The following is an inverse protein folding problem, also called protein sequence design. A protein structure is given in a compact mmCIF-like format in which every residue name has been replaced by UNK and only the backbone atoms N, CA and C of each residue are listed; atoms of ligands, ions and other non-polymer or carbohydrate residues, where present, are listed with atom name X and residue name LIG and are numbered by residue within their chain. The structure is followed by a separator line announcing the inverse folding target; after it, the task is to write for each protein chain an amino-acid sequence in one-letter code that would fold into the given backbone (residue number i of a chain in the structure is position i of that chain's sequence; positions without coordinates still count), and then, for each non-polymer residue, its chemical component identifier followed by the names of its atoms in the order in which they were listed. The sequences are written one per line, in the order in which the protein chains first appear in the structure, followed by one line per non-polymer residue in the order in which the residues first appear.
data_IF_710778069264
#
_entry.id   IF_710778069264
#
_cell.length_a   1.000
_cell.length_b   1.000
_cell.length_c   1.000
_cell.angle_alpha   90.00
_cell.angle_beta   90.00
_cell.angle_gamma   90.00
#
_symmetry.space_group_name_H-M   'P 1'
#
loop_
_entity.id
_entity.type
_entity.pdbx_description
1 polymer ?
#
# COMPACT_ATOMS: atom_id res chain seq x y z
N UNK A 1 -28.08 14.76 20.98
CA UNK A 1 -27.22 16.11 20.16
C UNK A 1 -26.41 15.75 19.46
N UNK A 2 -27.37 15.47 17.82
CA UNK A 2 -26.52 14.74 16.78
C UNK A 2 -26.33 16.05 15.51
N UNK A 3 -25.22 17.21 15.97
CA UNK A 3 -24.72 17.88 14.85
C UNK A 3 -24.44 17.12 13.38
N UNK A 4 -25.49 17.88 13.09
CA UNK A 4 -25.18 17.12 11.14
C UNK A 4 -24.97 18.31 10.71
N UNK A 5 -23.50 18.42 10.97
CA UNK A 5 -22.35 19.44 9.74
C UNK A 5 -21.17 18.56 10.00
N UNK A 6 -21.19 17.47 9.42
CA UNK A 6 -19.94 17.22 9.06
C UNK A 6 -19.20 17.80 8.23
N UNK A 7 -18.49 18.69 8.40
CA UNK A 7 -18.17 19.84 7.51
C UNK A 7 -16.50 19.77 7.77
N UNK A 8 -15.85 18.99 6.52
CA UNK A 8 -14.37 18.61 6.37
C UNK A 8 -13.84 20.17 6.32
N UNK A 9 -13.18 20.28 7.19
CA UNK A 9 -12.20 21.51 7.83
C UNK A 9 -11.30 21.48 6.72
N UNK A 10 -10.90 22.86 6.47
CA UNK A 10 -9.62 22.52 5.71
C UNK A 10 -8.40 22.23 5.96
N UNK A 11 -7.63 21.69 5.62
CA UNK A 11 -6.27 21.31 6.08
C UNK A 11 -5.45 22.94 6.23
N UNK A 12 -4.64 23.03 7.12
CA UNK A 12 -3.68 24.31 7.29
C UNK A 12 -3.17 24.39 6.79
N UNK A 13 -2.22 25.07 6.33
CA UNK A 13 -1.06 25.21 4.95
C UNK A 13 0.19 24.37 5.55
N UNK A 14 0.87 24.33 6.45
CA UNK A 14 1.46 23.82 7.15
C UNK A 14 1.56 22.25 6.68
N UNK A 15 0.40 21.67 6.78
CA UNK A 15 0.62 19.99 6.14
C UNK A 15 -0.02 19.59 4.90
N UNK A 16 0.06 20.55 3.95
CA UNK A 16 0.07 20.33 2.52
C UNK A 16 1.76 20.56 2.11
N UNK A 17 1.22 19.61 0.92
CA UNK A 17 2.35 18.95 0.49
C UNK A 17 1.91 19.16 -1.24
N UNK A 18 3.72 19.70 -1.82
CA UNK A 18 3.45 19.87 -3.77
C UNK A 18 3.87 18.49 -4.13
N UNK A 19 2.99 17.73 -4.63
CA UNK A 19 2.93 16.93 -5.16
C UNK A 19 3.86 16.70 -6.81
N UNK A 20 4.62 15.98 -6.80
CA UNK A 20 5.86 16.19 -7.57
C UNK A 20 5.89 14.63 -8.80
N UNK A 21 5.62 14.40 -10.07
CA UNK A 21 6.04 13.30 -10.15
C UNK A 21 7.00 13.38 -11.21
N UNK A 22 8.24 12.88 -10.45
CA UNK A 22 9.65 13.06 -11.00
C UNK A 22 9.69 11.61 -11.92
N UNK A 23 10.72 11.70 -11.90
CA UNK A 23 11.58 10.49 -12.92
C UNK A 23 11.54 9.16 -11.80
N UNK A 24 11.71 9.37 -11.22
CA UNK A 24 11.81 8.16 -9.91
C UNK A 24 10.47 7.69 -9.45
N UNK A 25 9.42 8.53 -9.64
CA UNK A 25 7.88 8.14 -9.28
C UNK A 25 7.45 7.38 -10.24
N UNK A 26 7.63 7.88 -11.50
CA UNK A 26 7.12 7.05 -12.87
C UNK A 26 8.00 5.71 -12.95
N UNK A 27 9.09 5.94 -12.78
CA UNK A 27 9.64 4.55 -12.62
C UNK A 27 9.65 3.51 -11.84
N UNK A 28 9.21 3.57 -10.53
CA UNK A 28 8.09 2.78 -9.41
C UNK A 28 7.16 2.58 -9.65
N UNK A 29 6.62 3.49 -10.19
CA UNK A 29 4.86 3.06 -10.57
C UNK A 29 4.69 2.39 -11.79
N UNK A 30 5.96 2.29 -12.39
CA UNK A 30 5.81 1.40 -13.63
C UNK A 30 6.45 -0.18 -13.54
N UNK A 31 6.89 -0.10 -12.56
CA UNK A 31 7.78 -1.48 -11.79
C UNK A 31 6.45 -2.04 -10.95
N UNK A 32 6.00 -1.42 -10.02
CA UNK A 32 4.93 -2.26 -9.11
C UNK A 32 3.52 -2.51 -10.17
N UNK A 33 3.43 -1.85 -11.37
CA UNK A 33 2.59 -2.25 -11.77
C UNK A 33 2.47 -3.42 -12.86
N UNK A 34 3.87 -3.29 -13.73
CA UNK A 34 4.30 -4.21 -14.20
C UNK A 34 4.07 -5.66 -13.07
N UNK A 35 4.25 -5.60 -12.06
CA UNK A 35 4.55 -6.83 -11.33
C UNK A 35 2.62 -7.05 -10.43
N UNK A 36 2.51 -6.14 -10.54
CA UNK A 36 1.22 -6.49 -10.10
C UNK A 36 0.76 -6.26 -8.60
N UNK A 37 1.60 -5.27 -8.22
CA UNK A 37 1.63 -5.24 -6.94
C UNK A 37 1.37 -3.73 -6.10
N UNK A 38 0.62 -4.08 -5.23
CA UNK A 38 -0.06 -3.01 -4.57
C UNK A 38 0.96 -2.19 -3.42
N UNK A 39 0.80 -0.66 -2.84
CA UNK A 39 1.37 -0.20 -2.08
C UNK A 39 0.80 0.66 -1.17
N UNK A 40 0.43 0.30 0.80
CA UNK A 40 0.15 1.23 1.13
C UNK A 40 -0.28 2.72 0.91
N UNK A 41 1.07 3.15 -0.06
CA UNK A 41 1.44 4.70 -0.72
C UNK A 41 0.45 5.32 -1.49
N UNK A 42 -0.27 4.14 -2.03
CA UNK A 42 -0.85 4.80 -3.13
C UNK A 42 -2.82 4.25 -2.23
N UNK A 43 -2.88 3.08 -1.63
CA UNK A 43 -4.42 2.73 -1.31
C UNK A 43 -4.73 3.87 0.16
N UNK A 44 -3.76 4.62 0.70
CA UNK A 44 -3.59 4.98 2.00
C UNK A 44 -3.72 6.71 1.79
N UNK A 45 -3.71 6.96 0.13
CA UNK A 45 -3.63 8.31 -0.11
C UNK A 45 -2.56 9.20 0.90
N UNK A 46 -1.52 8.49 1.04
CA UNK A 46 -0.36 8.93 1.59
C UNK A 46 -0.17 9.81 0.87
N UNK A 47 0.31 11.26 1.55
CA UNK A 47 0.83 12.64 1.25
C UNK A 47 2.24 12.85 1.02
N UNK A 48 3.55 11.84 1.68
CA UNK A 48 4.49 11.39 1.56
C UNK A 48 5.07 10.69 0.31
N UNK A 49 4.49 9.75 -0.32
CA UNK A 49 4.52 9.03 -1.42
C UNK A 49 5.55 9.77 -2.38
N UNK A 50 5.58 10.97 -3.05
CA UNK A 50 6.10 11.45 -4.11
C UNK A 50 7.99 12.01 -3.63
N UNK A 51 7.96 11.98 -2.14
CA UNK A 51 9.13 12.35 -1.21
C UNK A 51 9.54 10.53 -1.05
N UNK A 52 9.04 9.90 -0.53
CA UNK A 52 9.48 8.35 -0.37
C UNK A 52 9.83 8.16 -1.72
N UNK A 53 9.80 8.08 -2.83
CA UNK A 53 9.75 7.31 -3.99
C UNK A 53 10.98 7.62 -4.52
N UNK A 54 10.99 9.19 -4.35
CA UNK A 54 12.26 10.01 -4.89
C UNK A 54 14.03 9.48 -4.17
N UNK A 55 13.17 8.55 -2.86
CA UNK A 55 14.54 8.48 -2.36
C UNK A 55 14.30 6.79 -2.37
N UNK A 56 13.52 6.16 -3.26
CA UNK A 56 13.74 4.70 -3.28
C UNK A 56 13.97 3.83 -2.20
N UNK A 57 12.32 4.44 -1.60
CA UNK A 57 11.88 4.04 -0.47
C UNK A 57 10.18 3.60 -0.58
N UNK A 58 9.47 2.38 -0.59
CA UNK A 58 7.98 2.19 -0.52
C UNK A 58 7.64 1.29 0.48
N UNK A 59 6.29 1.24 0.66
CA UNK A 59 5.69 0.13 1.61
C UNK A 59 4.80 -0.58 0.47
N UNK A 60 5.27 -1.82 0.30
CA UNK A 60 4.24 -2.54 -0.67
C UNK A 60 3.44 -3.29 0.38
N UNK A 61 2.08 -3.91 0.24
CA UNK A 61 0.89 -4.17 0.39
C UNK A 61 0.70 -5.14 0.06
N UNK A 62 0.94 -6.59 0.69
CA UNK A 62 0.57 -8.09 0.55
C UNK A 62 -0.79 -7.91 0.65
N UNK A 63 -1.46 -9.35 0.28
CA UNK A 63 -2.73 -10.16 0.25
C UNK A 63 -3.77 -9.16 -0.08
N UNK A 64 -3.37 -8.11 -1.14
CA UNK A 64 -4.38 -7.90 -2.33
C UNK A 64 -4.56 -6.14 -1.77
N UNK A 65 -5.19 -5.27 -2.57
CA UNK A 65 -5.40 -3.89 -2.34
C UNK A 65 -7.52 -3.44 -1.70
N UNK A 66 -7.37 -4.70 -0.71
CA UNK A 66 -9.11 -4.21 -0.26
C UNK A 66 -9.09 -5.48 1.20
N UNK A 67 -9.48 -4.51 2.29
CA UNK A 67 -9.43 -5.27 3.62
C UNK A 67 -10.69 -5.92 3.88
N UNK A 68 -10.72 -7.13 4.38
CA UNK A 68 -11.56 -7.81 5.42
C UNK A 68 -12.53 -7.08 6.68
N UNK A 69 -11.87 -5.86 7.23
CA UNK A 69 -12.38 -4.73 8.40
C UNK A 69 -12.37 -3.26 7.67
N UNK A 70 -13.22 -2.41 8.39
CA UNK A 70 -13.36 -1.24 7.91
C UNK A 70 -13.32 -0.36 8.87
N UNK A 71 -11.45 0.00 9.71
CA UNK A 71 -11.30 0.75 10.57
C UNK A 71 -11.87 2.78 9.76
N UNK A 72 -11.73 3.10 10.78
CA UNK A 72 -13.04 4.33 10.72
C UNK A 72 -11.74 5.64 9.69
N UNK A 73 -10.89 5.16 10.40
CA UNK A 73 -9.50 6.01 10.01
C UNK A 73 -8.89 5.82 8.56
N UNK A 74 -9.31 4.34 8.22
CA UNK A 74 -8.18 3.59 7.22
C UNK A 74 -9.14 4.26 5.48
N UNK A 75 -8.02 4.43 4.85
CA UNK A 75 -8.54 4.60 3.58
C UNK A 75 -8.51 3.79 2.44
N UNK A 76 -8.09 2.27 2.87
CA UNK A 76 -7.84 1.28 2.09
C UNK A 76 -9.50 0.44 2.25
N UNK A 77 -9.74 -0.13 0.86
CA UNK A 77 -11.26 -0.24 0.34
C UNK A 77 -11.76 -1.73 1.25
N UNK A 78 -12.95 -1.41 1.85
CA UNK A 78 -13.21 -2.86 2.48
C UNK A 78 -13.88 -3.76 1.47
N UNK A 79 -13.83 -5.28 1.97
CA UNK A 79 -14.24 -6.53 0.99
C UNK A 79 -14.89 -7.42 1.85
N UNK A 80 -15.52 -8.37 1.62
CA UNK A 80 -15.75 -9.62 2.32
C UNK A 80 -15.40 -10.54 1.95
N UNK A 81 -13.86 -10.20 1.21
CA UNK A 81 -12.52 -11.21 0.71
C UNK A 81 -12.51 -11.74 -0.71
N UNK A 82 -11.15 -11.54 -1.18
CA UNK A 82 -11.02 -12.14 -2.64
C UNK A 82 -9.86 -13.42 -2.58
N UNK A 83 -10.06 -13.62 -3.59
CA UNK A 83 -8.68 -14.80 -4.36
C UNK A 83 -7.20 -14.30 -3.90
N UNK A 84 -6.71 -15.00 -3.12
CA UNK A 84 -5.01 -14.61 -2.61
C UNK A 84 -4.48 -15.21 -3.78
N UNK A 85 -3.60 -14.17 -4.37
CA UNK A 85 -2.37 -14.20 -5.23
C UNK A 85 -1.64 -15.23 -4.86
N UNK A 86 -1.04 -16.77 -5.01
CA UNK A 86 -0.01 -17.43 -4.13
C UNK A 86 1.47 -16.82 -4.73
N UNK A 87 1.23 -16.01 -6.29
CA UNK A 87 2.82 -16.09 -6.43
C UNK A 87 3.01 -14.50 -5.72
N UNK A 88 2.46 -13.62 -4.93
CA UNK A 88 2.61 -12.67 -4.61
C UNK A 88 4.26 -11.99 -3.93
N UNK A 89 4.14 -13.29 -3.40
CA UNK A 89 5.97 -12.87 -2.82
C UNK A 89 7.16 -12.83 -3.34
N UNK A 90 6.85 -14.05 -4.75
CA UNK A 90 8.03 -13.88 -5.72
C UNK A 90 7.99 -12.86 -7.04
N UNK A 91 6.62 -11.94 -6.88
CA UNK A 91 6.69 -10.84 -7.66
C UNK A 91 6.99 -9.79 -6.82
N UNK A 92 6.81 -10.01 -5.58
CA UNK A 92 7.28 -8.83 -4.39
C UNK A 92 8.70 -8.81 -4.33
N UNK A 93 9.18 -9.90 -4.52
CA UNK A 93 10.89 -9.81 -4.19
C UNK A 93 11.43 -9.51 -5.80
N UNK A 94 10.97 -10.36 -6.53
CA UNK A 94 11.39 -9.47 -7.80
C UNK A 94 11.51 -8.32 -8.51
N UNK A 95 10.49 -7.34 -7.93
CA UNK A 95 9.81 -6.06 -7.81
C UNK A 95 11.22 -5.49 -6.73
N UNK A 96 11.17 -5.77 -5.79
CA UNK A 96 12.20 -4.39 -4.61
C UNK A 96 13.36 -5.08 -5.25
N UNK A 97 13.85 -6.18 -5.84
CA UNK A 97 15.32 -6.69 -7.10
C UNK A 97 15.38 -5.45 -7.85
N UNK A 98 14.07 -5.39 -8.54
CA UNK A 98 14.30 -4.59 -9.96
C UNK A 98 14.23 -3.06 -9.87
N UNK A 99 13.55 -2.78 -8.58
CA UNK A 99 13.32 -1.55 -8.51
C UNK A 99 15.29 -0.77 -7.72
N UNK A 100 15.48 -1.80 -7.20
CA UNK A 100 17.19 -1.58 -5.97
C UNK A 100 16.37 -0.34 -4.87
N UNK A 101 15.45 -0.63 -4.47
CA UNK A 101 14.87 0.14 -2.41
C UNK A 101 16.67 -0.49 -1.96
N UNK A 102 16.40 0.58 -1.44
CA UNK A 102 17.06 0.52 0.03
C UNK A 102 16.89 0.21 1.27
N UNK A 103 15.79 0.43 1.36
CA UNK A 103 14.72 0.21 2.93
C UNK A 103 13.21 -0.19 1.56
N UNK A 104 12.86 -1.52 2.41
CA UNK A 104 11.20 -1.72 1.40
C UNK A 104 10.91 -2.08 2.98
N UNK A 105 9.67 -1.92 3.19
CA UNK A 105 8.73 -1.75 4.19
C UNK A 105 7.40 -2.87 3.61
N UNK A 106 7.27 -3.95 4.36
CA UNK A 106 6.40 -4.97 4.15
C UNK A 106 4.93 -4.78 4.85
N UNK A 107 4.20 -4.61 4.61
CA UNK A 107 2.15 -4.35 5.45
C UNK A 107 1.45 -5.15 4.39
N UNK A 108 0.03 -5.53 5.23
CA UNK A 108 -0.88 -6.03 4.48
C UNK A 108 -1.82 -5.51 4.69
N UNK A 109 -3.30 -6.11 4.13
CA UNK A 109 -4.50 -5.95 4.70
C UNK A 109 -4.75 -7.04 5.99
N UNK A 110 -5.70 -7.46 5.92
CA UNK A 110 -6.48 -8.11 6.83
C UNK A 110 -7.26 -8.84 5.91
N UNK A 111 -6.67 -10.25 6.34
CA UNK A 111 -8.16 -11.30 5.69
C UNK A 111 -8.22 -12.27 6.61
N UNK A 112 -9.38 -11.33 7.41
CA UNK A 112 -10.32 -12.45 8.08
C UNK A 112 -11.05 -13.53 7.37
N UNK A 113 -10.83 -13.48 5.83
CA UNK A 113 -11.55 -14.75 4.87
C UNK A 113 -10.78 -15.75 5.25
N UNK A 114 -9.28 -15.84 5.41
CA UNK A 114 -8.22 -17.12 5.38
C UNK A 114 -8.50 -17.72 6.64
N UNK A 115 -8.43 -19.02 6.50
CA UNK A 115 -8.25 -20.19 7.81
C UNK A 115 -6.70 -19.69 8.50
N UNK A 116 -5.68 -19.11 7.71
CA UNK A 116 -4.35 -18.67 8.81
C UNK A 116 -4.39 -17.33 8.62
N UNK A 117 -5.47 -16.08 8.40
CA UNK A 117 -5.20 -15.00 8.42
C UNK A 117 -4.30 -14.60 7.20
N UNK A 118 -3.78 -15.37 6.75
CA UNK A 118 -2.95 -15.02 5.84
C UNK A 118 -1.12 -15.38 5.83
N UNK A 119 -1.33 -15.83 6.94
CA UNK A 119 0.18 -15.73 7.65
C UNK A 119 1.10 -16.58 7.22
N UNK A 120 0.97 -17.90 5.93
CA UNK A 120 1.68 -18.50 5.23
C UNK A 120 2.19 -17.89 4.20
N UNK A 121 1.42 -16.45 3.28
CA UNK A 121 1.67 -15.40 2.80
C UNK A 121 2.76 -14.96 3.14
N UNK A 122 2.64 -14.40 3.98
CA UNK A 122 3.23 -12.98 5.15
C UNK A 122 4.98 -14.06 5.23
N UNK A 123 4.79 -15.00 5.60
CA UNK A 123 5.98 -16.00 5.97
C UNK A 123 6.81 -16.23 4.65
N UNK A 124 6.15 -16.19 3.47
CA UNK A 124 6.76 -16.65 1.93
C UNK A 124 7.26 -15.61 1.75
N UNK A 125 6.54 -14.19 1.79
CA UNK A 125 6.79 -12.64 1.37
C UNK A 125 8.56 -12.58 1.80
N UNK A 126 8.68 -13.05 3.32
CA UNK A 126 9.90 -12.48 4.18
C UNK A 126 10.70 -13.49 3.45
N UNK A 127 10.91 -14.56 3.17
CA UNK A 127 11.75 -15.93 3.13
C UNK A 127 12.08 -15.95 1.31
N UNK A 128 11.83 -14.85 0.31
CA UNK A 128 12.04 -14.55 -0.58
C UNK A 128 13.07 -13.59 -0.93
#
# INVERSE_FOLDING_TARGET
MTDKTNKILPKPPWIKVQISQNHEYKRLAGILRKNGLNTVCDEALCPNKCECWKHGRATIMILGRTCTRNCHFCNVEPTKGKTVDKDEPFRTASAIKEIGLHDVVITSVTRDDLPDGGAGLWAETIRR
#
